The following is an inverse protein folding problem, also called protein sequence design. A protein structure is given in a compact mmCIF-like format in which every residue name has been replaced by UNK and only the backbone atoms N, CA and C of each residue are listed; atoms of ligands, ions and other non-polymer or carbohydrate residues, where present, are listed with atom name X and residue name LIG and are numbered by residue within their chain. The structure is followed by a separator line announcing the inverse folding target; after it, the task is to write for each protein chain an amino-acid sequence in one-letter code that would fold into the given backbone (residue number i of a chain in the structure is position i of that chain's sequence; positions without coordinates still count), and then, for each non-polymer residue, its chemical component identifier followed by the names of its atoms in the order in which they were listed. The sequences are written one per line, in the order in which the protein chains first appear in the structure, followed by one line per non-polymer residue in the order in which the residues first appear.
data_IF_479440273268
#
_entry.id   IF_479440273268
#
_cell.length_a   1.000
_cell.length_b   1.000
_cell.length_c   1.000
_cell.angle_alpha   90.00
_cell.angle_beta   90.00
_cell.angle_gamma   90.00
#
_symmetry.space_group_name_H-M   'P 1'
#
loop_
_entity.id
_entity.type
_entity.pdbx_description
1 polymer ?
#
# COMPACT_ATOMS: atom_id res chain seq x y z
N UNK A 1 4.31 -19.94 -11.45
CA UNK A 1 5.36 -20.48 -10.68
C UNK A 1 6.41 -19.33 -10.58
N UNK A 2 6.65 -18.25 -11.38
CA UNK A 2 7.65 -17.22 -10.53
C UNK A 2 6.78 -15.74 -9.49
N UNK A 3 5.49 -15.93 -9.36
CA UNK A 3 5.00 -14.94 -8.84
C UNK A 3 4.53 -15.49 -7.10
N UNK A 4 4.54 -16.62 -7.09
CA UNK A 4 4.66 -17.18 -5.65
C UNK A 4 5.85 -17.19 -4.90
N UNK A 5 7.40 -16.82 -5.88
CA UNK A 5 8.37 -16.65 -4.78
C UNK A 5 8.92 -15.06 -4.67
N UNK A 6 7.91 -14.08 -5.39
CA UNK A 6 8.08 -12.77 -4.89
C UNK A 6 7.13 -12.45 -3.60
N UNK A 7 6.20 -12.80 -3.73
CA UNK A 7 5.40 -12.60 -2.55
C UNK A 7 5.90 -13.50 -0.58
N UNK A 8 6.86 -14.52 -0.75
CA UNK A 8 7.76 -14.97 0.75
C UNK A 8 8.47 -13.95 1.00
N UNK A 9 8.93 -13.12 0.33
CA UNK A 9 10.39 -12.36 0.37
C UNK A 9 10.34 -10.83 0.55
N UNK A 10 8.76 -10.64 0.79
CA UNK A 10 8.88 -8.87 0.94
C UNK A 10 8.66 -8.92 2.13
N UNK A 11 9.46 -8.44 2.60
CA UNK A 11 9.86 -7.93 4.27
C UNK A 11 9.18 -6.81 4.46
N UNK A 12 8.24 -6.55 5.32
CA UNK A 12 7.43 -5.65 5.92
C UNK A 12 8.04 -4.37 6.67
N UNK A 13 8.35 -3.52 5.74
CA UNK A 13 8.50 -2.02 6.27
C UNK A 13 8.35 -1.37 6.58
N UNK A 14 6.79 -1.65 6.94
CA UNK A 14 5.98 -0.46 7.62
C UNK A 14 6.49 0.17 8.90
N UNK A 15 6.55 1.17 9.22
CA UNK A 15 6.73 1.81 10.51
C UNK A 15 5.60 1.44 11.40
N UNK A 16 4.50 0.66 11.36
CA UNK A 16 3.12 0.96 11.89
C UNK A 16 3.22 1.44 12.99
N UNK A 17 3.05 2.66 13.01
CA UNK A 17 2.88 3.83 13.94
C UNK A 17 1.38 3.23 15.09
N UNK A 18 0.47 2.38 14.38
CA UNK A 18 -0.80 2.26 14.88
C UNK A 18 -0.30 0.93 15.37
N UNK A 19 0.44 0.06 15.29
CA UNK A 19 0.57 -0.84 15.85
C UNK A 19 -0.46 -1.95 15.40
N UNK A 20 -0.47 -1.77 14.27
CA UNK A 20 -2.00 -2.89 13.84
C UNK A 20 -1.08 -4.43 13.48
N UNK A 21 0.00 -4.67 13.20
CA UNK A 21 0.40 -5.41 12.94
C UNK A 21 0.33 -6.31 13.64
N UNK A 22 -0.39 -7.83 13.33
CA UNK A 22 -0.71 -8.97 13.81
C UNK A 22 -0.42 -10.28 12.79
N UNK A 23 0.19 -11.34 14.08
CA UNK A 23 -0.10 -12.55 13.33
C UNK A 23 -1.39 -13.96 13.33
N UNK A 24 -2.05 -14.06 12.45
CA UNK A 24 -3.26 -15.03 11.64
C UNK A 24 -2.48 -16.44 11.57
N UNK A 25 -3.06 -17.22 12.37
CA UNK A 25 -2.68 -18.45 12.25
C UNK A 25 -3.73 -19.29 11.46
N UNK A 26 -3.67 -19.85 10.38
CA UNK A 26 -4.67 -20.46 9.49
C UNK A 26 -4.19 -21.71 9.09
N UNK A 27 -4.73 -23.12 9.57
CA UNK A 27 -4.30 -23.79 9.72
C UNK A 27 -2.98 -23.95 10.27
N UNK A 28 -1.80 -24.56 9.19
CA UNK A 28 -0.31 -24.90 9.80
C UNK A 28 0.38 -23.70 9.15
N UNK A 29 -0.17 -22.61 8.94
CA UNK A 29 0.05 -21.56 8.46
C UNK A 29 0.27 -20.55 9.36
N UNK A 30 1.04 -19.10 9.15
CA UNK A 30 1.28 -18.18 10.32
C UNK A 30 1.28 -16.82 9.15
N UNK A 31 0.34 -15.70 8.93
CA UNK A 31 0.41 -14.94 8.35
C UNK A 31 0.48 -13.71 8.50
N UNK A 32 1.27 -12.70 8.33
CA UNK A 32 1.59 -11.22 9.29
C UNK A 32 0.04 -10.22 7.95
N UNK A 33 -0.92 -9.79 8.72
CA UNK A 33 -1.56 -9.37 8.87
C UNK A 33 -1.60 -7.36 9.23
N UNK A 34 -2.42 -6.39 8.63
CA UNK A 34 -2.60 -5.34 9.53
C UNK A 34 -4.03 -5.06 9.76
N UNK A 35 -4.20 -5.34 11.14
CA UNK A 35 -5.49 -5.66 12.45
C UNK A 35 -6.20 -4.03 11.72
N UNK A 36 -7.25 -3.63 11.08
CA UNK A 36 -7.85 -2.27 11.63
C UNK A 36 -8.14 -2.58 12.97
N UNK A 37 -8.95 -3.46 13.65
CA UNK A 37 -8.96 -3.86 14.88
C UNK A 37 -8.15 -3.00 16.14
N UNK A 38 -7.05 -3.38 16.10
CA UNK A 38 -6.19 -2.90 16.82
C UNK A 38 -5.49 -1.60 16.07
N UNK A 39 -5.50 -1.41 14.85
CA UNK A 39 -5.35 0.16 14.67
C UNK A 39 -5.88 1.26 15.00
N UNK A 40 -7.75 0.29 15.33
CA UNK A 40 -8.97 0.98 16.27
C UNK A 40 -8.24 1.53 17.45
N UNK A 41 -7.92 0.55 18.44
CA UNK A 41 -8.19 0.69 19.78
C UNK A 41 -6.81 1.64 19.92
N UNK A 42 -5.60 2.15 18.91
CA UNK A 42 -4.29 2.81 18.88
C UNK A 42 -4.00 4.10 18.30
N UNK A 43 -5.65 4.63 17.89
CA UNK A 43 -5.82 6.32 17.85
C UNK A 43 -6.45 6.33 16.73
N UNK A 44 -7.40 5.44 16.02
CA UNK A 44 -7.88 5.29 14.56
C UNK A 44 -9.32 5.00 15.30
N UNK A 45 -10.29 5.72 16.03
CA UNK A 45 -11.32 5.57 16.65
C UNK A 45 -12.51 5.71 15.32
N UNK A 46 -13.21 4.96 15.48
CA UNK A 46 -14.64 4.67 14.90
C UNK A 46 -14.27 4.71 13.29
N UNK A 47 -13.17 3.78 12.82
CA UNK A 47 -12.85 3.40 11.31
C UNK A 47 -13.50 1.70 11.36
N UNK A 48 -14.32 1.42 12.25
CA UNK A 48 -15.53 0.26 12.23
C UNK A 48 -16.92 0.62 11.02
N UNK A 49 -16.69 1.90 11.08
CA UNK A 49 -17.54 2.37 10.38
C UNK A 49 -17.80 2.68 9.13
N UNK A 50 -16.33 2.57 8.39
CA UNK A 50 -15.74 2.65 7.32
C UNK A 50 -16.27 1.99 6.77
N UNK A 51 -17.07 2.22 5.06
CA UNK A 51 -17.03 1.29 4.18
C UNK A 51 -15.70 0.56 3.72
N UNK A 52 -16.22 -0.63 3.78
CA UNK A 52 -15.02 -2.02 2.47
C UNK A 52 -14.40 -1.40 1.87
N UNK A 53 -14.52 -0.61 1.00
CA UNK A 53 -13.68 0.06 0.09
C UNK A 53 -12.66 1.18 0.84
N UNK A 54 -12.95 1.73 1.86
CA UNK A 54 -12.07 2.61 2.39
C UNK A 54 -11.23 1.79 3.31
N UNK A 55 -11.95 0.62 3.81
CA UNK A 55 -11.22 0.18 4.65
C UNK A 55 -9.93 -0.69 4.06
N UNK A 56 -9.96 -1.27 2.37
CA UNK A 56 -9.02 -1.97 2.13
C UNK A 56 -8.32 -0.97 1.56
N UNK A 57 -8.23 1.02 1.32
CA UNK A 57 -7.36 1.72 0.99
C UNK A 57 -6.65 2.46 2.25
N UNK A 58 -6.98 2.01 3.58
CA UNK A 58 -6.63 2.16 5.02
C UNK A 58 -5.88 0.99 5.17
N UNK A 59 -5.79 -0.26 5.43
CA UNK A 59 -5.08 -1.01 5.04
C UNK A 59 -3.98 -1.44 4.50
N UNK A 60 -4.01 -0.93 3.41
CA UNK A 60 -2.99 -0.88 2.31
C UNK A 60 -1.92 0.71 2.65
N UNK A 61 -2.06 1.50 3.33
CA UNK A 61 -1.76 2.46 3.79
C UNK A 61 -0.94 2.13 5.09
N UNK A 62 -1.67 1.39 5.72
CA UNK A 62 -0.73 0.87 7.53
C UNK A 62 0.40 -0.37 6.87
N UNK A 63 -0.08 -0.74 5.94
CA UNK A 63 0.94 -1.96 5.35
C UNK A 63 2.13 -1.17 4.61
N UNK A 64 2.07 -0.18 3.87
CA UNK A 64 3.10 0.44 3.41
C UNK A 64 3.51 1.74 3.64
N UNK A 65 3.17 2.35 5.41
CA UNK A 65 3.67 3.53 5.95
C UNK A 65 5.34 3.31 6.17
N UNK A 66 5.48 4.26 5.24
CA UNK A 66 7.36 4.68 5.41
C UNK A 66 7.27 5.77 5.73
N UNK A 67 7.02 6.81 6.59
CA UNK A 67 6.79 8.42 6.38
C UNK A 67 7.78 9.06 5.10
N UNK A 68 7.78 8.12 3.82
CA UNK A 68 8.30 9.45 2.89
C UNK A 68 7.01 9.08 1.47
N UNK A 69 6.67 8.22 1.12
CA UNK A 69 5.35 8.22 0.51
C UNK A 69 4.22 7.65 1.35
N UNK A 70 4.16 6.83 2.12
CA UNK A 70 2.96 7.02 2.61
C UNK A 70 3.12 6.83 4.24
N UNK A 71 2.42 8.47 4.56
CA UNK A 71 2.76 9.02 5.71
C UNK A 71 1.52 9.20 6.60
N UNK A 72 1.59 9.35 8.11
CA UNK A 72 0.68 8.85 9.09
C UNK A 72 -0.50 10.01 8.91
N UNK A 73 -0.24 11.23 8.34
CA UNK A 73 -0.88 12.21 8.55
C UNK A 73 -1.86 11.24 7.32
N UNK A 74 -2.12 10.73 6.15
CA UNK A 74 -2.86 10.45 4.68
C UNK A 74 -3.36 9.30 5.55
N UNK A 75 -2.80 8.24 6.92
CA UNK A 75 -3.82 7.45 7.37
C UNK A 75 -4.86 8.12 8.27
N UNK A 76 -4.28 9.42 8.75
CA UNK A 76 -5.62 10.13 9.59
C UNK A 76 -6.34 11.09 8.89
N UNK A 77 -6.15 11.01 7.41
CA UNK A 77 -7.12 11.55 6.78
C UNK A 77 -8.46 10.70 6.29
N UNK A 78 -8.01 9.64 6.30
CA UNK A 78 -9.34 8.64 5.85
C UNK A 78 -10.15 8.02 7.46
N UNK A 79 -9.33 8.91 8.29
CA UNK A 79 -10.14 8.28 9.97
C UNK A 79 -10.92 9.79 9.97
N UNK A 80 -10.59 10.98 9.29
CA UNK A 80 -11.44 12.55 9.36
C UNK A 80 -12.30 12.39 7.72
N UNK A 81 -12.37 11.70 7.24
CA UNK A 81 -13.31 10.98 5.91
C UNK A 81 -14.67 10.43 6.47
N UNK A 82 -14.96 10.09 7.82
CA UNK A 82 -15.50 9.54 8.51
C UNK A 82 -16.91 10.76 8.53
N UNK A 83 -16.35 11.86 9.14
CA UNK A 83 -16.80 12.64 9.30
C UNK A 83 -17.66 13.74 8.13
N UNK A 84 -16.43 14.22 7.32
CA UNK A 84 -16.84 15.05 6.24
C UNK A 84 -17.02 14.78 4.56
N UNK A 85 -17.09 12.95 4.82
CA UNK A 85 -17.66 12.29 3.59
C UNK A 85 -17.04 12.92 2.63
N UNK A 86 -15.36 13.75 2.95
CA UNK A 86 -15.08 14.12 1.21
C UNK A 86 -13.93 14.53 2.32
N UNK A 87 -12.49 14.36 1.16
CA UNK A 87 -11.01 14.56 1.38
C UNK A 87 -10.78 15.30 -0.05
N UNK A 88 -9.59 16.14 0.36
CA UNK A 88 -8.73 16.84 -0.59
C UNK A 88 -7.20 15.94 -0.70
N UNK A 89 -6.86 15.32 0.35
CA UNK A 89 -5.44 14.90 0.45
C UNK A 89 -5.50 13.68 -0.15
N UNK A 90 -4.58 13.96 -1.40
CA UNK A 90 -4.46 12.61 -1.99
C UNK A 90 -3.86 11.46 -0.76
N UNK A 91 -3.88 10.13 -1.39
CA UNK A 91 -3.02 9.16 -0.76
C UNK A 91 -2.23 8.30 -1.80
N UNK A 92 -1.20 7.63 -0.98
CA UNK A 92 -0.41 7.20 -2.09
C UNK A 92 -1.11 5.54 -1.70
N UNK A 93 -1.68 4.83 -2.62
CA UNK A 93 -2.26 3.09 -3.28
C UNK A 93 -1.22 2.55 -4.11
N UNK A 94 -0.63 1.51 -3.15
CA UNK A 94 0.01 0.62 -3.63
C UNK A 94 -0.92 -0.64 -3.99
N UNK A 95 -1.23 -1.01 -5.11
CA UNK A 95 -1.58 -1.75 -5.81
C UNK A 95 -1.33 -3.24 -5.75
N UNK A 96 -1.68 -4.23 -5.31
CA UNK A 96 -0.96 -5.42 -5.44
C UNK A 96 -0.76 -6.32 -6.74
N UNK A 97 -1.67 -6.00 -7.39
CA UNK A 97 -1.48 -6.28 -8.70
C UNK A 97 -1.81 -5.23 -10.12
N UNK A 98 -1.24 -4.88 -10.91
CA UNK A 98 -1.77 -4.00 -11.75
C UNK A 98 -2.31 -5.17 -13.40
N UNK A 99 -3.39 -4.70 -13.60
CA UNK A 99 -4.04 -5.34 -14.54
C UNK A 99 -3.36 -4.48 -15.91
N UNK A 100 -2.57 -5.10 -17.08
CA UNK A 100 -2.31 -4.20 -18.13
C UNK A 100 -2.82 -4.79 -19.48
N UNK A 101 -2.89 -3.98 -20.47
CA UNK A 101 -3.36 -4.33 -21.69
C UNK A 101 -2.09 -4.85 -22.25
N UNK A 102 -1.97 -6.56 -23.16
CA UNK A 102 -0.86 -6.60 -23.76
C UNK A 102 -0.93 -6.09 -25.46
N UNK A 103 -2.05 -5.43 -25.62
CA UNK A 103 -2.07 -5.14 -27.09
C UNK A 103 -1.26 -3.72 -27.47
N UNK A 104 -0.86 -3.52 -28.06
CA UNK A 104 -0.30 -2.22 -28.85
C UNK A 104 1.39 -2.81 -28.11
N UNK A 105 1.93 -3.64 -27.61
CA UNK A 105 3.27 -3.92 -26.60
C UNK A 105 3.44 -3.17 -25.33
N UNK A 106 2.45 -3.29 -24.63
CA UNK A 106 2.23 -3.02 -23.23
C UNK A 106 2.81 -1.65 -23.08
N UNK A 107 1.83 -0.56 -23.21
CA UNK A 107 2.51 0.69 -23.12
C UNK A 107 3.43 1.47 -22.56
N UNK A 108 2.87 0.81 -20.56
CA UNK A 108 3.74 1.09 -19.59
C UNK A 108 4.81 0.45 -19.34
N UNK A 109 5.12 -1.08 -19.85
CA UNK A 109 6.62 -0.96 -20.11
C UNK A 109 7.59 -0.46 -21.22
N UNK A 110 7.00 0.32 -22.46
CA UNK A 110 7.59 0.93 -22.86
C UNK A 110 8.42 2.02 -22.38
N UNK A 111 7.49 3.07 -21.99
CA UNK A 111 6.95 3.85 -21.32
C UNK A 111 8.35 3.63 -19.98
N UNK A 112 8.34 2.51 -19.15
CA UNK A 112 10.10 2.40 -18.32
C UNK A 112 11.08 2.26 -19.11
N UNK A 113 10.91 1.43 -20.30
CA UNK A 113 12.31 1.35 -20.91
C UNK A 113 13.25 2.30 -21.60
N UNK A 114 11.88 3.50 -22.35
CA UNK A 114 12.19 4.74 -22.88
C UNK A 114 12.93 6.03 -21.55
N UNK A 115 12.24 5.69 -20.31
CA UNK A 115 12.92 6.58 -19.10
C UNK A 115 14.14 5.94 -18.59
N UNK A 116 14.26 4.40 -18.88
CA UNK A 116 15.40 4.05 -18.52
C UNK A 116 16.76 4.62 -19.58
N UNK A 117 15.94 4.57 -20.70
CA UNK A 117 17.22 5.16 -21.71
C UNK A 117 17.59 6.80 -21.75
N UNK A 118 16.49 7.22 -21.33
CA UNK A 118 16.63 8.59 -21.04
C UNK A 118 17.84 8.84 -19.87
N UNK A 119 17.81 7.86 -19.15
CA UNK A 119 18.23 8.55 -17.74
C UNK A 119 19.92 7.32 -17.63
N UNK A 120 20.08 7.08 -19.03
CA UNK A 120 21.29 6.04 -18.69
C UNK A 120 22.27 7.66 -19.84
N UNK A 121 21.24 8.19 -20.85
CA UNK A 121 21.65 9.41 -21.73
C UNK A 121 22.34 10.48 -20.81
N UNK A 122 21.91 10.91 -19.59
CA UNK A 122 22.15 11.56 -18.74
C UNK A 122 23.17 11.36 -17.58
N UNK A 123 24.00 10.08 -17.77
CA UNK A 123 24.90 9.90 -17.32
C UNK A 123 24.31 9.38 -16.16
N UNK A 124 23.25 8.84 -15.48
CA UNK A 124 22.75 8.90 -14.11
C UNK A 124 22.66 7.62 -14.26
N UNK A 125 22.51 6.53 -12.85
CA UNK A 125 22.01 5.35 -12.49
C UNK A 125 20.21 4.94 -12.69
N UNK A 126 20.42 4.30 -13.84
CA UNK A 126 19.01 3.67 -14.22
C UNK A 126 17.71 2.75 -13.52
N UNK A 127 18.64 2.72 -11.99
CA UNK A 127 17.81 1.65 -10.96
C UNK A 127 16.75 1.98 -10.40
#
# INVERSE_FOLDING_TARGET
LCYTYLLKNMKINSKDSFKSLKKLKVDNKNYNIFSLKEAEKNGLEGISRLPKSIKVLLENLLRFEDSKSVKKEQILSIQSWLEKKNSKTEIAFRPARVLMQDYTGIPAIADLAAKKDAVKLKKKDPK
#
